data_IF_067600549208
#
_entry.id   IF_067600549208
#
_cell.length_a   1.000
_cell.length_b   1.000
_cell.length_c   1.000
_cell.angle_alpha   90.00
_cell.angle_beta   90.00
_cell.angle_gamma   90.00
#
_symmetry.space_group_name_H-M   'P 1'
#
loop_
_entity.id
_entity.type
_entity.pdbx_description
1 polymer ?
#
# COMPACT_ATOMS: atom_id res chain seq x y z
N UNK A 1 -33.95 -7.62 -12.49
CA UNK A 1 -32.91 -7.66 -11.72
C UNK A 1 -33.52 -7.19 -10.43
N UNK A 2 -33.69 -8.61 -9.66
CA UNK A 2 -33.91 -8.07 -7.94
C UNK A 2 -33.17 -7.73 -7.22
N UNK A 3 -32.42 -7.11 -6.95
CA UNK A 3 -31.71 -6.73 -5.91
C UNK A 3 -31.71 -6.96 -4.23
N UNK A 4 -31.40 -8.10 -3.98
CA UNK A 4 -31.64 -8.53 -2.42
C UNK A 4 -31.03 -7.76 -2.14
N UNK A 5 -31.54 -7.26 -0.36
CA UNK A 5 -30.82 -6.21 0.50
C UNK A 5 -30.11 -6.85 1.03
N UNK A 6 -29.10 -6.15 0.88
CA UNK A 6 -27.67 -6.86 2.19
C UNK A 6 -28.62 -6.91 3.47
N UNK A 7 -27.72 -8.04 3.79
CA UNK A 7 -27.97 -8.75 5.28
C UNK A 7 -27.98 -7.60 6.70
N UNK A 8 -28.60 -7.76 7.79
CA UNK A 8 -28.08 -7.04 8.75
C UNK A 8 -27.09 -7.31 9.32
N UNK A 9 -25.82 -8.72 9.31
CA UNK A 9 -24.78 -8.68 9.25
C UNK A 9 -23.99 -7.99 8.59
N UNK A 10 -24.73 -7.54 6.80
CA UNK A 10 -23.34 -6.77 6.07
C UNK A 10 -23.62 -5.74 6.36
N UNK A 11 -24.75 -5.23 6.66
CA UNK A 11 -24.88 -3.56 6.95
C UNK A 11 -23.81 -3.47 8.47
N UNK A 12 -23.98 -4.25 9.34
CA UNK A 12 -23.16 -3.31 10.81
C UNK A 12 -21.51 -4.17 10.41
N UNK A 13 -21.10 -4.89 9.47
CA UNK A 13 -19.64 -4.67 9.03
C UNK A 13 -19.48 -3.56 8.36
N UNK A 14 -20.45 -2.61 7.17
CA UNK A 14 -20.22 -1.90 6.91
C UNK A 14 -20.19 -0.80 7.63
N UNK A 15 -20.83 -0.57 8.99
CA UNK A 15 -20.64 0.59 9.64
C UNK A 15 -19.25 1.39 10.37
N UNK A 16 -18.06 0.41 10.01
CA UNK A 16 -17.00 1.32 9.78
C UNK A 16 -15.91 -0.31 9.76
N UNK A 17 -15.81 -0.21 7.82
CA UNK A 17 -14.60 -0.67 7.87
C UNK A 17 -13.18 -0.40 8.12
N UNK A 18 -12.72 1.01 8.68
CA UNK A 18 -11.60 1.18 9.04
C UNK A 18 -10.93 0.37 10.95
N UNK A 19 -12.34 -0.11 10.80
CA UNK A 19 -12.02 -1.29 12.74
C UNK A 19 -11.93 -2.32 11.53
N UNK A 20 -12.66 -2.92 10.56
CA UNK A 20 -11.88 -4.33 9.77
C UNK A 20 -10.49 -4.39 9.91
N UNK A 21 -9.53 -3.00 8.74
CA UNK A 21 -8.09 -3.13 8.64
C UNK A 21 -7.68 -2.75 10.06
N UNK A 22 -8.01 -2.28 11.03
CA UNK A 22 -7.15 -2.43 12.03
C UNK A 22 -6.99 -3.45 12.27
N UNK A 23 -8.20 -4.46 12.88
CA UNK A 23 -7.83 -5.79 13.20
C UNK A 23 -7.03 -6.42 12.39
N UNK A 24 -7.19 -6.46 11.21
CA UNK A 24 -6.42 -7.37 10.22
C UNK A 24 -5.02 -6.94 10.33
N UNK A 25 -4.56 -5.68 10.24
CA UNK A 25 -2.91 -5.00 10.38
C UNK A 25 -2.73 -5.91 11.88
N UNK A 26 -3.36 -5.96 12.85
CA UNK A 26 -2.90 -6.04 14.10
C UNK A 26 -2.90 -7.59 14.03
N UNK A 27 -3.60 -8.51 13.30
CA UNK A 27 -3.15 -9.66 13.27
C UNK A 27 -2.60 -10.65 12.87
N UNK A 28 -2.29 -9.61 11.25
CA UNK A 28 -0.91 -10.19 10.80
C UNK A 28 0.06 -9.68 11.27
N UNK A 29 0.18 -8.69 12.08
CA UNK A 29 1.65 -8.21 12.49
C UNK A 29 1.93 -8.90 13.71
N UNK A 30 0.94 -9.25 14.32
CA UNK A 30 0.66 -10.17 15.10
C UNK A 30 1.64 -11.82 15.30
N UNK A 31 0.85 -12.16 13.77
CA UNK A 31 1.58 -13.43 13.39
C UNK A 31 2.53 -13.37 13.20
N UNK A 32 3.22 -12.39 12.15
CA UNK A 32 4.64 -12.54 11.77
C UNK A 32 5.57 -12.30 13.21
N UNK A 33 5.13 -11.72 13.94
CA UNK A 33 6.12 -11.15 15.16
C UNK A 33 6.24 -13.10 15.93
N UNK A 34 4.70 -13.89 15.54
CA UNK A 34 5.03 -14.94 16.40
C UNK A 34 5.94 -15.77 15.82
N UNK A 35 5.59 -16.09 14.37
CA UNK A 35 6.48 -16.83 13.63
C UNK A 35 8.01 -16.32 13.60
N UNK A 36 8.30 -14.95 13.82
CA UNK A 36 9.79 -14.67 14.18
C UNK A 36 10.27 -15.14 15.48
N UNK A 37 9.61 -14.72 16.41
CA UNK A 37 9.58 -15.56 17.82
C UNK A 37 9.77 -17.17 17.96
N UNK A 38 9.18 -17.45 17.45
CA UNK A 38 9.27 -19.36 17.22
C UNK A 38 10.35 -19.56 16.65
N UNK A 39 10.79 -18.92 15.60
CA UNK A 39 12.44 -19.32 14.84
C UNK A 39 13.63 -18.79 15.85
N UNK A 40 13.41 -17.39 16.41
CA UNK A 40 14.40 -17.40 17.66
C UNK A 40 14.45 -18.40 18.67
N UNK A 41 13.50 -18.59 19.24
CA UNK A 41 13.05 -19.58 20.07
C UNK A 41 13.63 -21.24 19.79
N UNK A 42 14.40 -21.40 18.51
CA UNK A 42 14.70 -22.55 17.87
C UNK A 42 13.21 -23.39 17.51
N UNK A 43 12.17 -22.62 17.73
CA UNK A 43 10.88 -24.11 17.63
C UNK A 43 10.26 -24.38 16.28
N UNK A 44 10.99 -23.15 15.27
CA UNK A 44 10.59 -23.11 14.04
C UNK A 44 11.90 -22.79 13.54
N UNK A 45 12.20 -24.22 12.27
CA UNK A 45 13.76 -23.84 11.35
C UNK A 45 13.70 -22.54 10.64
N UNK A 46 14.44 -22.02 10.19
CA UNK A 46 14.56 -20.55 9.74
C UNK A 46 14.45 -21.11 8.19
N UNK A 47 14.15 -21.87 7.21
CA UNK A 47 14.12 -22.63 6.54
C UNK A 47 11.96 -22.22 6.24
N UNK A 48 11.65 -22.02 7.29
CA UNK A 48 10.12 -22.10 7.13
C UNK A 48 9.86 -20.47 7.43
N UNK A 49 10.54 -19.35 7.04
CA UNK A 49 10.46 -18.48 6.88
C UNK A 49 10.20 -18.08 5.29
N UNK A 50 10.35 -18.67 5.04
CA UNK A 50 10.68 -18.70 3.25
C UNK A 50 9.40 -18.77 2.49
N UNK A 51 8.21 -19.36 2.99
CA UNK A 51 7.42 -19.82 2.38
C UNK A 51 6.31 -18.45 3.46
N UNK A 52 5.87 -18.46 4.58
CA UNK A 52 6.27 -17.70 5.63
C UNK A 52 5.89 -16.42 5.35
N UNK A 53 6.94 -15.88 5.68
CA UNK A 53 7.34 -14.75 5.51
C UNK A 53 6.76 -13.83 4.39
N UNK A 54 6.44 -14.08 2.97
CA UNK A 54 6.18 -13.35 2.30
C UNK A 54 4.08 -13.40 2.16
N UNK A 55 4.19 -14.24 2.51
CA UNK A 55 2.39 -14.91 2.52
C UNK A 55 2.29 -13.94 3.18
N UNK A 56 2.51 -13.85 4.72
CA UNK A 56 1.79 -13.36 5.79
C UNK A 56 2.59 -11.59 5.75
N UNK A 57 3.57 -11.13 5.06
CA UNK A 57 3.65 -9.33 4.63
C UNK A 57 2.82 -9.40 3.46
N UNK A 58 2.59 -9.99 2.33
CA UNK A 58 1.75 -9.49 1.58
C UNK A 58 0.59 -8.91 1.88
N UNK A 59 -0.10 -9.84 2.51
CA UNK A 59 -1.69 -9.73 3.31
C UNK A 59 -1.74 -8.37 4.59
N UNK A 60 -0.19 -8.05 5.30
CA UNK A 60 -0.13 -7.40 6.62
C UNK A 60 -0.15 -5.92 5.29
N UNK A 61 0.70 -5.98 4.31
CA UNK A 61 1.03 -4.78 3.69
C UNK A 61 -0.58 -4.02 2.65
N UNK A 62 -0.74 -4.87 2.43
CA UNK A 62 -2.02 -4.60 1.73
C UNK A 62 -3.45 -4.20 2.53
N UNK A 63 -3.57 -4.57 3.66
CA UNK A 63 -4.57 -4.46 4.73
C UNK A 63 -4.18 -3.20 4.99
N UNK A 64 -2.75 -2.36 5.34
CA UNK A 64 -1.73 -1.73 5.80
C UNK A 64 -2.56 -0.27 4.76
N UNK A 65 -1.91 -0.75 3.56
CA UNK A 65 -2.51 0.14 2.54
C UNK A 65 -3.89 0.12 2.05
N UNK A 66 -5.40 -0.61 2.54
CA UNK A 66 -6.42 -0.14 2.64
C UNK A 66 -6.35 0.61 3.90
N UNK A 67 -6.42 0.51 4.87
CA UNK A 67 -6.13 1.03 5.68
C UNK A 67 -5.72 2.61 5.77
N UNK A 68 -4.52 3.54 5.22
CA UNK A 68 -4.45 4.25 4.98
C UNK A 68 -5.45 5.30 3.86
N UNK A 69 -6.11 4.64 3.20
CA UNK A 69 -7.31 4.86 2.51
C UNK A 69 -8.32 5.82 3.70
N UNK A 70 -8.88 4.76 4.61
CA UNK A 70 -9.72 4.82 5.42
C UNK A 70 -9.64 5.78 7.10
N UNK A 71 -8.31 5.72 6.94
CA UNK A 71 -8.09 6.34 8.55
C UNK A 71 -6.54 7.62 8.11
N UNK A 72 -6.89 8.45 8.86
CA UNK A 72 -5.94 9.80 9.32
C UNK A 72 -4.64 8.99 9.56
N UNK A 73 -3.61 9.33 10.32
CA UNK A 73 -2.81 9.37 11.41
C UNK A 73 -3.34 9.17 12.76
N UNK A 74 -3.84 10.15 13.16
CA UNK A 74 -4.29 10.74 14.44
C UNK A 74 -5.37 10.13 14.61
N UNK A 75 -6.02 9.11 13.67
CA UNK A 75 -7.03 8.34 13.70
C UNK A 75 -7.18 6.53 14.31
N UNK A 76 -5.65 6.12 13.78
CA UNK A 76 -5.21 5.22 14.09
C UNK A 76 -4.31 4.50 15.82
N UNK A 77 -4.57 3.39 16.18
CA UNK A 77 -3.37 3.63 17.41
C UNK A 77 -2.28 3.16 17.06
N UNK A 78 -1.37 4.07 18.29
CA UNK A 78 0.31 4.15 18.94
C UNK A 78 0.86 3.01 18.06
N UNK A 79 0.40 1.93 18.18
CA UNK A 79 0.92 0.22 17.75
C UNK A 79 1.03 0.45 15.91
N UNK A 80 0.01 0.96 15.38
CA UNK A 80 -0.25 0.86 14.08
C UNK A 80 0.20 1.99 13.16
N UNK A 81 1.35 3.14 14.36
CA UNK A 81 1.74 4.46 13.89
C UNK A 81 3.62 4.39 13.49
N UNK A 82 3.29 2.46 14.32
CA UNK A 82 5.21 2.00 14.32
C UNK A 82 5.01 1.12 12.90
N UNK A 83 4.12 1.13 11.94
CA UNK A 83 3.86 0.60 10.79
C UNK A 83 5.51 -0.56 10.27
N UNK A 84 5.59 -1.54 10.25
CA UNK A 84 6.38 -2.42 9.27
C UNK A 84 7.75 -2.20 10.32
N UNK A 85 7.47 -2.07 11.49
CA UNK A 85 8.73 -1.82 12.52
C UNK A 85 9.63 -3.25 12.12
N UNK A 86 9.91 -3.84 11.31
CA UNK A 86 11.00 -4.75 11.14
C UNK A 86 11.09 -5.06 9.16
N UNK A 87 10.35 -4.13 8.73
CA UNK A 87 11.33 -3.95 7.51
C UNK A 87 12.44 -3.66 7.16
N UNK A 88 12.94 -2.07 8.17
CA UNK A 88 14.08 -1.89 7.72
C UNK A 88 14.37 -1.01 9.34
N UNK A 89 15.70 -1.00 9.86
CA UNK A 89 16.06 -0.28 10.51
C UNK A 89 15.55 1.20 10.63
N UNK A 90 15.62 1.81 9.11
CA UNK A 90 15.86 3.26 8.40
C UNK A 90 14.15 3.50 7.63
N UNK A 91 12.73 3.30 8.46
CA UNK A 91 11.52 2.96 7.91
C UNK A 91 11.06 4.32 7.84
N UNK A 92 9.65 4.52 7.58
CA UNK A 92 8.55 5.86 7.64
C UNK A 92 7.78 5.08 8.93
N UNK A 93 7.16 5.93 9.36
CA UNK A 93 5.83 5.51 10.17
C UNK A 93 4.87 5.94 9.34
N UNK A 94 3.85 5.30 9.99
CA UNK A 94 2.15 5.15 9.48
C UNK A 94 2.09 6.61 8.62
N UNK A 95 2.39 8.25 9.18
CA UNK A 95 1.73 9.33 8.87
C UNK A 95 2.36 9.80 7.83
N UNK A 96 4.03 9.18 7.60
CA UNK A 96 4.74 9.50 6.60
C UNK A 96 3.88 8.49 5.05
N UNK A 97 4.27 7.49 5.48
CA UNK A 97 3.25 6.31 4.31
C UNK A 97 2.17 6.63 4.00
N UNK A 98 1.34 7.16 4.59
CA UNK A 98 -0.54 7.57 4.15
C UNK A 98 0.23 8.50 3.67
N UNK A 99 1.18 9.72 3.50
CA UNK A 99 1.10 11.01 2.78
C UNK A 99 1.99 10.91 1.56
N UNK A 100 2.60 10.08 1.53
CA UNK A 100 3.34 9.34 0.43
C UNK A 100 2.41 8.83 -0.48
N UNK A 101 1.52 7.48 -0.11
CA UNK A 101 0.57 6.72 -0.48
C UNK A 101 -0.39 7.93 -1.42
N UNK A 102 -1.52 8.60 -0.95
CA UNK A 102 -2.28 9.44 -1.33
C UNK A 102 -1.86 10.33 -2.45
N UNK A 103 -0.22 10.88 -2.23
CA UNK A 103 0.07 11.44 -3.18
C UNK A 103 0.17 10.44 -4.30
N UNK A 104 1.04 9.38 -4.24
CA UNK A 104 0.70 8.58 -5.39
C UNK A 104 -0.37 8.78 -6.29
N UNK A 105 -1.51 8.23 -5.10
CA UNK A 105 -2.95 8.21 -6.18
C UNK A 105 -3.39 9.69 -6.87
N UNK A 106 -2.54 10.47 -6.40
CA UNK A 106 -2.72 12.07 -6.97
C UNK A 106 -2.35 12.24 -8.34
N UNK A 107 -1.11 11.47 -7.96
CA UNK A 107 0.24 11.79 -8.98
C UNK A 107 0.56 10.29 -9.92
N UNK A 108 -0.82 9.59 -9.98
CA UNK A 108 0.08 7.84 -10.29
C UNK A 108 0.83 7.96 -11.43
N UNK A 109 2.11 7.27 -11.09
CA UNK A 109 2.63 7.24 -12.76
C UNK A 109 2.95 8.59 -13.57
N UNK A 110 3.35 9.57 -12.80
CA UNK A 110 3.81 10.66 -13.46
C UNK A 110 4.72 11.10 -12.64
N UNK A 111 5.80 12.27 -13.39
CA UNK A 111 6.42 12.48 -12.59
C UNK A 111 6.77 13.04 -11.32
N UNK A 112 5.51 13.52 -10.67
CA UNK A 112 5.32 14.68 -9.59
C UNK A 112 4.95 13.37 -8.61
N UNK A 113 4.80 11.73 -9.18
CA UNK A 113 4.86 11.15 -8.30
C UNK A 113 5.74 10.75 -7.15
N UNK A 114 5.05 10.75 -5.60
CA UNK A 114 6.64 10.93 -4.38
C UNK A 114 7.63 9.19 -5.27
N UNK A 115 6.59 8.40 -5.71
CA UNK A 115 7.23 7.45 -6.18
C UNK A 115 7.79 6.63 -6.87
N UNK A 116 7.99 7.93 -8.13
CA UNK A 116 8.39 7.63 -9.32
C UNK A 116 9.35 7.03 -9.78
N UNK A 117 10.24 7.17 -8.64
CA UNK A 117 11.65 6.00 -8.58
C UNK A 117 11.86 4.77 -9.30
N UNK A 118 10.47 4.06 -8.16
CA UNK A 118 10.41 2.70 -8.28
C UNK A 118 8.95 2.64 -9.65
N UNK A 119 8.30 3.30 -10.39
CA UNK A 119 7.98 3.20 -11.04
C UNK A 119 8.57 3.07 -12.21
N UNK A 120 9.39 4.22 -12.81
CA UNK A 120 10.43 4.77 -13.77
C UNK A 120 11.27 3.79 -14.10
N UNK A 121 11.84 3.79 -15.89
CA UNK A 121 12.74 3.45 -16.37
C UNK A 121 12.99 1.93 -16.80
N UNK A 122 13.82 1.03 -16.53
CA UNK A 122 13.54 -0.27 -16.85
C UNK A 122 13.15 -1.33 -15.68
N UNK A 123 12.74 -2.47 -16.21
CA UNK A 123 11.98 -3.50 -15.16
C UNK A 123 13.07 -3.86 -13.78
N UNK A 124 14.49 -3.82 -14.78
CA UNK A 124 15.83 -4.27 -13.77
C UNK A 124 16.18 -3.16 -12.60
N UNK A 125 15.91 -2.01 -13.28
CA UNK A 125 16.35 -0.46 -12.52
C UNK A 125 14.86 -0.65 -11.39
N UNK A 126 13.57 -0.67 -11.68
CA UNK A 126 12.55 -0.54 -10.85
C UNK A 126 12.27 -2.20 -10.34
N UNK A 127 12.73 -2.77 -10.23
CA UNK A 127 13.43 -3.86 -9.40
C UNK A 127 14.15 -3.20 -8.51
N UNK A 128 15.55 -2.61 -8.63
CA UNK A 128 16.44 -2.67 -7.94
C UNK A 128 15.81 -1.64 -6.33
N UNK A 129 14.97 -0.95 -7.38
CA UNK A 129 14.56 0.41 -6.63
C UNK A 129 13.59 -0.32 -5.35
N UNK A 130 12.79 -0.82 -5.72
CA UNK A 130 11.90 -1.98 -5.44
C UNK A 130 12.65 -2.75 -3.52
N UNK A 131 13.77 -3.36 -4.29
CA UNK A 131 14.07 -4.20 -2.84
C UNK A 131 14.27 -2.63 -1.76
N UNK A 132 15.17 -1.98 -2.15
CA UNK A 132 15.63 -0.88 -1.16
C UNK A 132 13.85 0.90 -0.95
N UNK A 133 13.27 0.69 -1.28
CA UNK A 133 12.09 1.14 -1.18
C UNK A 133 11.88 1.62 0.12
N UNK A 134 12.00 0.99 1.59
CA UNK A 134 11.73 1.57 2.45
C UNK A 134 13.11 2.83 3.09
N UNK A 135 14.24 2.21 2.76
CA UNK A 135 15.39 3.34 2.62
C UNK A 135 15.02 4.63 2.08
N UNK A 136 14.88 4.41 1.00
CA UNK A 136 14.91 5.56 0.15
C UNK A 136 13.76 6.13 -0.31
N UNK A 137 12.48 5.95 0.32
CA UNK A 137 11.33 6.28 0.98
C UNK A 137 11.98 7.40 1.75
N UNK A 138 12.68 7.01 3.01
CA UNK A 138 12.46 7.67 4.39
C UNK A 138 13.58 8.64 4.38
N UNK A 139 14.67 8.67 3.31
CA UNK A 139 15.45 8.95 3.04
C UNK A 139 15.24 10.84 2.36
N UNK A 140 14.46 10.25 1.00
CA UNK A 140 13.88 11.38 0.12
C UNK A 140 12.38 12.04 0.88
N UNK A 141 12.00 10.90 2.28
CA UNK A 141 10.55 12.21 3.05
C UNK A 141 11.96 12.73 4.01
N UNK A 142 12.96 12.71 4.72
CA UNK A 142 13.86 13.51 5.12
C UNK A 142 14.40 14.29 4.93
N UNK A 143 14.91 14.70 3.31
CA UNK A 143 15.73 15.60 2.71
C UNK A 143 14.19 16.67 2.28
N UNK A 144 13.04 16.18 1.99
CA UNK A 144 12.12 17.53 1.67
C UNK A 144 11.70 18.15 3.05
N UNK A 145 11.14 17.35 4.23
CA UNK A 145 10.40 17.62 5.49
C UNK A 145 11.29 17.98 6.49
N UNK A 146 12.72 17.40 6.53
CA UNK A 146 13.28 17.35 7.80
C UNK A 146 12.96 16.11 8.61
N UNK A 147 14.25 15.50 9.46
CA UNK A 147 13.45 14.74 10.72
C UNK A 147 12.72 14.95 11.74
N UNK A 148 11.61 14.72 11.90
CA UNK A 148 11.01 15.54 13.20
C UNK A 148 11.11 14.38 14.16
N UNK A 149 10.69 14.92 15.36
CA UNK A 149 10.73 14.22 16.63
C UNK A 149 10.00 12.80 16.47
N UNK A 150 9.13 12.85 16.49
CA UNK A 150 8.17 11.41 16.18
C UNK A 150 9.11 10.27 15.38
N UNK A 151 9.34 10.66 14.00
CA UNK A 151 9.94 10.09 13.25
C UNK A 151 11.36 9.92 13.97
N UNK A 152 12.14 10.41 14.84
CA UNK A 152 13.25 10.06 14.71
C UNK A 152 13.20 8.70 16.19
N UNK A 153 12.23 9.39 17.34
CA UNK A 153 12.16 8.19 18.29
C UNK A 153 11.41 6.52 17.43
N UNK A 154 10.41 6.91 16.42
CA UNK A 154 9.98 5.97 16.09
C UNK A 154 11.20 5.15 15.02
N UNK A 155 11.77 5.40 14.44
CA UNK A 155 13.11 5.26 13.66
C UNK A 155 14.23 4.58 15.20
N UNK A 156 14.55 5.26 15.91
CA UNK A 156 15.49 4.72 17.02
C UNK A 156 14.56 3.42 17.11
N UNK A 157 13.41 3.05 17.93
CA UNK A 157 12.78 1.97 18.21
C UNK A 157 13.06 1.21 17.21
N UNK A 158 12.86 1.30 16.20
CA UNK A 158 12.71 0.01 14.73
C UNK A 158 14.54 -0.11 14.48
N UNK A 159 15.13 0.60 15.07
CA UNK A 159 16.84 0.15 15.12
C UNK A 159 17.27 -0.47 16.14
N UNK A 160 16.62 -0.06 17.02
CA UNK A 160 16.81 -1.05 18.45
C UNK A 160 16.33 -2.53 18.59
N UNK A 161 15.15 -2.74 18.10
CA UNK A 161 14.20 -3.92 17.78
C UNK A 161 15.04 -4.64 16.61
N UNK A 162 15.90 -4.13 15.53
CA UNK A 162 16.52 -4.63 14.64
C UNK A 162 17.83 -5.11 15.04
N UNK A 163 18.10 -4.27 16.03
CA UNK A 163 19.69 -5.14 16.44
C UNK A 163 19.40 -6.04 17.22
N UNK A 164 18.48 -5.85 18.19
CA UNK A 164 17.99 -6.91 18.89
C UNK A 164 17.96 -8.13 18.76
N UNK A 165 17.26 -8.27 17.42
CA UNK A 165 16.64 -9.06 16.86
C UNK A 165 18.06 -10.23 16.46
N UNK A 166 18.79 -9.37 14.92
CA UNK A 166 20.14 -9.97 14.58
C UNK A 166 21.20 -10.15 15.49
N UNK A 167 21.26 -9.89 17.20
CA UNK A 167 21.82 -9.80 17.76
C UNK A 167 21.48 -11.01 18.79
N UNK A 168 20.31 -11.93 18.73
CA UNK A 168 19.62 -12.99 19.69
C UNK A 168 20.08 -14.13 19.26
N UNK A 169 20.24 -13.68 17.23
CA UNK A 169 20.16 -15.35 16.51
C UNK A 169 20.16 -14.97 15.14
N UNK A 170 21.67 -14.50 14.56
CA UNK A 170 22.40 -14.16 13.38
C UNK A 170 21.77 -14.93 12.54
N UNK A 171 21.72 -15.82 12.21
CA UNK A 171 21.19 -16.86 11.02
C UNK A 171 19.78 -16.39 10.61
N UNK A 172 18.79 -16.48 11.79
CA UNK A 172 17.37 -16.60 11.73
C UNK A 172 16.97 -15.22 11.43
N UNK A 173 17.94 -14.00 11.47
CA UNK A 173 17.95 -12.76 11.89
C UNK A 173 18.22 -12.48 9.99
N UNK A 174 19.28 -12.74 10.01
CA UNK A 174 19.98 -13.00 8.16
C UNK A 174 18.31 -13.27 7.19
N UNK A 175 18.04 -14.68 7.62
CA UNK A 175 17.13 -15.52 6.90
C UNK A 175 15.88 -14.82 6.90
N UNK A 176 15.01 -14.46 8.24
CA UNK A 176 14.20 -13.37 7.63
C UNK A 176 14.03 -12.04 7.18
N UNK A 177 15.27 -11.50 7.33
CA UNK A 177 15.60 -10.38 6.87
C UNK A 177 15.56 -10.23 5.24
N UNK A 178 16.45 -11.40 4.57
CA UNK A 178 16.48 -11.62 3.15
C UNK A 178 14.94 -11.83 2.24
N UNK A 179 14.37 -12.84 3.31
CA UNK A 179 12.81 -12.99 2.43
C UNK A 179 12.44 -11.93 2.45
N UNK A 180 12.25 -11.26 3.61
CA UNK A 180 11.25 -9.96 3.67
C UNK A 180 11.55 -9.24 2.81
N UNK A 181 12.70 -8.82 2.75
CA UNK A 181 13.41 -7.81 1.28
C UNK A 181 13.08 -8.14 0.34
N UNK A 182 13.23 -9.79 -0.28
CA UNK A 182 12.70 -10.02 -1.34
C UNK A 182 10.87 -9.98 -1.24
N UNK A 183 10.43 -10.38 -0.25
CA UNK A 183 8.91 -9.86 -0.69
C UNK A 183 8.85 -8.87 -0.67
N UNK A 184 8.83 -8.05 0.02
CA UNK A 184 9.08 -6.32 -0.07
C UNK A 184 9.31 -5.78 -1.50
N UNK A 185 10.21 -6.19 -2.08
CA UNK A 185 10.97 -5.80 -3.53
C UNK A 185 9.95 -6.38 -4.61
N UNK A 186 9.48 -7.79 -4.37
CA UNK A 186 8.87 -8.20 -5.59
C UNK A 186 7.44 -7.80 -5.55
N UNK A 187 7.11 -7.52 -4.38
CA UNK A 187 5.51 -6.91 -4.29
C UNK A 187 5.43 -5.27 -4.75
N UNK A 188 6.25 -4.25 -3.94
CA UNK A 188 6.44 -3.25 -4.55
C UNK A 188 6.87 -3.17 -5.80
N UNK A 189 7.49 -4.11 -6.69
CA UNK A 189 7.86 -4.21 -8.50
C UNK A 189 6.40 -4.50 -9.10
N UNK A 190 5.80 -5.75 -8.26
CA UNK A 190 3.94 -5.54 -9.07
C UNK A 190 3.62 -4.74 -8.91
N UNK A 191 3.41 -4.15 -7.78
CA UNK A 191 2.47 -3.01 -7.50
C UNK A 191 3.06 -1.83 -7.79
N UNK A 192 3.85 -1.10 -7.71
CA UNK A 192 4.31 0.45 -8.14
C UNK A 192 5.28 0.09 -9.68
N UNK A 193 5.68 -0.75 -10.34
CA UNK A 193 6.15 -0.78 -11.64
C UNK A 193 5.26 -1.59 -12.52
N UNK A 194 4.81 -2.68 -12.49
CA UNK A 194 4.34 -3.50 -13.78
C UNK A 194 3.09 -3.22 -13.44
N UNK A 195 1.92 -2.61 -12.77
CA UNK A 195 0.73 -2.00 -12.84
C UNK A 195 0.79 -0.35 -13.40
N UNK A 196 1.95 -0.10 -13.08
CA UNK A 196 2.05 1.51 -13.87
C UNK A 196 2.68 1.83 -15.07
N UNK A 197 3.06 0.99 -15.81
CA UNK A 197 4.11 0.47 -17.25
C UNK A 197 3.61 -0.24 -17.63
N UNK A 198 3.04 0.15 -19.32
CA UNK A 198 2.45 -1.29 -20.18
C UNK A 198 3.52 -0.25 -21.26
N UNK A 199 3.76 -1.76 -22.21
CA UNK A 199 4.08 -1.28 -23.57
C UNK A 199 4.79 0.17 -23.56
N UNK A 200 6.42 0.39 -22.53
CA UNK A 200 6.90 1.57 -22.21
C UNK A 200 5.78 2.96 -21.82
N UNK A 201 4.57 3.09 -22.02
CA UNK A 201 4.11 3.76 -21.21
C UNK A 201 3.44 3.80 -20.10
N UNK A 202 3.59 5.22 -18.96
CA UNK A 202 3.20 5.12 -18.00
C UNK A 202 1.08 5.36 -17.47
N UNK A 203 1.27 4.79 -16.86
CA UNK A 203 0.04 4.69 -16.61
C UNK A 203 -0.57 4.30 -15.48
N UNK A 204 -2.10 3.71 -14.84
CA UNK A 204 -1.93 2.79 -14.29
C UNK A 204 -3.49 1.98 -15.12
N UNK A 205 -2.91 0.51 -14.57
CA UNK A 205 -3.38 -0.42 -15.36
C UNK A 205 -3.96 -1.76 -14.57
N UNK A 206 -4.82 -2.46 -14.79
CA UNK A 206 -5.28 -3.50 -13.81
C UNK A 206 -4.26 -4.87 -14.21
N UNK A 207 -3.62 -5.39 -13.56
CA UNK A 207 -3.26 -6.43 -13.67
C UNK A 207 -3.62 -7.94 -14.46
N UNK A 208 -3.23 -7.95 -15.63
CA UNK A 208 -3.52 -9.63 -16.61
C UNK A 208 -3.06 -10.66 -15.93
N UNK A 209 -3.98 -11.18 -15.46
CA UNK A 209 -3.94 -12.87 -14.84
C UNK A 209 -4.97 -13.49 -15.02
N UNK A 210 -4.43 -14.39 -15.88
CA UNK A 210 -5.15 -15.74 -16.19
C UNK A 210 -6.27 -16.30 -14.91
N UNK A 211 -7.40 -16.85 -15.58
CA UNK A 211 -8.16 -16.99 -14.55
C UNK A 211 -7.60 -18.55 -12.98
N UNK A 212 -6.67 -19.37 -13.14
CA UNK A 212 -6.21 -20.29 -12.78
C UNK A 212 -5.30 -19.35 -11.79
N UNK A 213 -4.39 -18.21 -11.91
CA UNK A 213 -3.47 -17.85 -11.41
C UNK A 213 -3.95 -16.74 -9.96
N UNK A 214 -5.58 -16.21 -10.67
CA UNK A 214 -6.55 -15.54 -9.91
C UNK A 214 -7.01 -16.17 -8.84
N UNK A 215 -7.18 -17.35 -9.30
CA UNK A 215 -7.79 -18.22 -8.37
C UNK A 215 -6.89 -18.56 -6.96
N UNK A 216 -5.41 -19.14 -7.62
CA UNK A 216 -4.96 -19.44 -6.95
C UNK A 216 -4.38 -18.23 -5.83
N UNK A 217 -3.91 -17.14 -6.34
CA UNK A 217 -4.22 -15.71 -5.41
C UNK A 217 -4.69 -15.47 -4.29
N UNK A 218 -6.49 -15.72 -4.75
CA UNK A 218 -7.41 -15.89 -4.11
C UNK A 218 -7.55 -16.64 -2.75
N UNK A 219 -6.74 -17.73 -2.90
CA UNK A 219 -6.77 -18.37 -1.68
C UNK A 219 -5.71 -18.27 -1.17
N UNK A 220 -4.33 -18.05 -1.51
CA UNK A 220 -2.85 -17.78 -0.72
C UNK A 220 -3.14 -16.38 -0.22
N UNK A 221 -3.44 -15.59 -0.80
CA UNK A 221 -3.53 -13.89 -0.48
C UNK A 221 -4.97 -13.56 0.23
N UNK A 222 -6.05 -13.79 -0.59
CA UNK A 222 -6.91 -13.76 -0.09
C UNK A 222 -7.92 -13.10 -1.10
N UNK A 223 -9.28 -12.89 -0.78
CA UNK A 223 -10.10 -12.35 -2.26
C UNK A 223 -9.81 -10.65 -2.60
N UNK A 224 -9.73 -10.00 -1.20
CA UNK A 224 -9.08 -8.65 -1.16
C UNK A 224 -7.82 -8.14 -1.99
N UNK A 225 -7.00 -8.69 -1.15
CA UNK A 225 -5.80 -8.12 -2.07
C UNK A 225 -5.57 -8.79 -3.58
N UNK A 226 -6.16 -9.67 -3.79
CA UNK A 226 -6.44 -10.04 -5.28
C UNK A 226 -7.11 -8.60 -6.18
N UNK A 227 -8.03 -8.29 -5.51
CA UNK A 227 -8.98 -7.56 -6.00
C UNK A 227 -8.21 -6.21 -6.23
N UNK A 228 -7.88 -5.93 -5.36
CA UNK A 228 -6.85 -4.54 -5.50
C UNK A 228 -5.74 -4.39 -6.25
N UNK A 229 -5.17 -5.77 -6.72
CA UNK A 229 -4.20 -6.02 -7.96
C UNK A 229 -5.03 -6.18 -9.32
N UNK A 230 -5.91 -6.96 -9.29
CA UNK A 230 -7.00 -7.03 -10.82
C UNK A 230 -7.89 -5.54 -11.00
N UNK A 231 -7.76 -4.57 -10.15
CA UNK A 231 -8.85 -3.22 -10.23
C UNK A 231 -8.18 -2.27 -9.73
N UNK A 232 -6.78 -2.33 -9.90
CA UNK A 232 -5.55 -1.23 -9.46
C UNK A 232 -6.36 0.12 -9.63
N UNK A 233 -6.29 0.39 -11.57
CA UNK A 233 -7.12 1.22 -12.26
C UNK A 233 -8.01 1.89 -11.94
N UNK A 234 -8.90 0.94 -11.12
CA UNK A 234 -10.46 1.07 -10.73
C UNK A 234 -10.02 2.04 -8.88
N UNK A 235 -9.12 0.98 -8.42
CA UNK A 235 -8.55 1.95 -7.19
C UNK A 235 -8.25 2.93 -7.50
N UNK A 236 -7.15 3.35 -8.14
CA UNK A 236 -6.39 4.81 -8.08
C UNK A 236 -7.29 5.76 -8.39
N UNK A 237 -8.50 5.06 -9.11
CA UNK A 237 -9.97 6.25 -9.57
C UNK A 237 -10.39 6.66 -8.24
N UNK A 238 -11.18 5.63 -7.61
CA UNK A 238 -11.88 5.83 -6.38
C UNK A 238 -11.12 5.26 -5.05
N UNK A 239 -10.49 6.18 -5.09
CA UNK A 239 -9.38 5.58 -3.58
C UNK A 239 -9.99 5.58 -2.38
N UNK A 240 -11.23 6.13 -2.19
CA UNK A 240 -12.45 6.29 -1.10
C UNK A 240 -12.93 5.27 -1.12
N UNK A 241 -13.26 4.62 -1.77
CA UNK A 241 -14.12 3.36 -2.03
C UNK A 241 -13.31 1.56 -1.74
N UNK A 242 -13.91 0.91 -0.96
CA UNK A 242 -13.37 -0.21 -0.83
C UNK A 242 -13.34 -0.64 -1.94
N UNK A 243 -12.41 -2.12 -2.22
CA UNK A 243 -12.48 -2.81 -3.22
C UNK A 243 -13.33 -3.47 -4.07
N UNK A 244 -14.48 -4.27 -3.15
CA UNK A 244 -15.47 -4.67 -3.95
C UNK A 244 -16.71 -3.54 -3.65
N UNK A 245 -16.92 -2.30 -3.52
CA UNK A 245 -17.44 -1.18 -3.98
C UNK A 245 -17.28 -0.35 -5.14
N UNK A 246 -15.79 -1.25 -6.26
CA UNK A 246 -15.24 0.05 -6.94
C UNK A 246 -16.58 -0.35 -8.34
N UNK A 247 -17.02 0.71 -9.33
CA UNK A 247 -17.72 0.15 -10.05
C UNK A 247 -17.01 -0.45 -11.18
N UNK A 248 -17.14 -1.40 -11.77
CA UNK A 248 -16.59 -2.49 -13.32
C UNK A 248 -16.22 -1.32 -14.34
N UNK A 249 -15.21 -0.76 -14.41
CA UNK A 249 -14.85 -0.36 -15.68
C UNK A 249 -14.64 -1.43 -16.72
N UNK A 250 -15.17 -1.18 -18.09
CA UNK A 250 -14.57 -1.84 -19.60
C UNK A 250 -13.61 -1.81 -19.29
N UNK A 251 -13.22 -3.05 -19.93
CA UNK A 251 -10.95 -3.14 -20.45
C UNK A 251 -10.70 -2.03 -21.33
N UNK A 252 -11.32 -1.71 -22.12
CA UNK A 252 -11.50 -0.70 -23.06
C UNK A 252 -11.73 1.12 -23.06
N UNK A 253 -12.13 1.08 -21.71
CA UNK A 253 -12.15 2.44 -21.32
C UNK A 253 -10.22 2.72 -21.14
N UNK A 254 -10.34 4.42 -21.48
CA UNK A 254 -8.58 4.78 -21.14
C UNK A 254 -9.11 6.31 -20.56
N UNK A 255 -8.06 5.97 -19.47
CA UNK A 255 -8.40 7.50 -18.31
C UNK A 255 -8.19 8.60 -19.58
N UNK A 256 -8.52 9.45 -19.67
CA UNK A 256 -8.40 10.34 -20.56
C UNK A 256 -7.01 11.19 -19.12
N UNK A 257 -6.49 10.81 -20.65
CA UNK A 257 -4.99 11.53 -20.21
C UNK A 257 -5.12 13.02 -19.91
N UNK A 258 -5.11 12.91 -18.61
CA UNK A 258 -5.55 14.96 -17.97
C UNK A 258 -5.48 15.44 -19.02
N UNK A 259 -6.16 15.91 -19.55
CA UNK A 259 -5.90 17.29 -20.63
C UNK A 259 -4.90 17.77 -20.49
N UNK A 260 -3.80 17.65 -21.62
CA UNK A 260 -2.72 18.68 -21.56
C UNK A 260 -2.82 19.55 -21.24
N UNK A 261 -1.81 20.07 -19.47
CA UNK A 261 -2.90 20.92 -18.82
C UNK A 261 -2.82 22.07 -19.56
N UNK A 262 -3.88 22.65 -19.40
CA UNK A 262 -4.89 23.68 -19.87
C UNK A 262 -3.70 24.70 -19.99
N UNK A 263 -3.24 25.51 -21.00
CA UNK A 263 -2.29 26.46 -21.19
C UNK A 263 -3.01 27.51 -20.24
N UNK A 264 -2.63 28.09 -18.87
CA UNK A 264 -3.07 28.57 -18.34
C UNK A 264 -2.60 30.44 -19.14
N UNK A 265 -3.43 30.63 -19.79
CA UNK A 265 -3.07 32.17 -20.25
C UNK A 265 -3.04 32.53 -19.68
N UNK A 266 -2.15 33.72 -18.93
CA UNK A 266 -1.61 34.72 -18.02
C UNK A 266 -3.08 35.30 -17.59
N UNK A 267 -3.59 35.10 -16.15
CA UNK A 267 -4.96 35.44 -15.68
C UNK A 267 -5.66 37.57 -16.31
N UNK A 268 -6.03 37.39 -17.45
CA UNK A 268 -6.62 38.60 -17.40
C UNK A 268 -7.49 38.82 -16.00
N UNK A 269 -7.52 39.76 -15.73
CA UNK A 269 -7.98 40.74 -14.23
C UNK A 269 -9.11 40.44 -14.15
N UNK A 270 -9.83 38.71 -13.65
CA UNK A 270 -11.56 38.85 -13.86
C UNK A 270 -11.61 38.07 -12.34
N UNK A 271 -12.86 38.52 -11.82
CA UNK A 271 -12.93 38.13 -10.17
C UNK A 271 -12.83 36.58 -10.06
N UNK A 272 -12.68 36.08 -8.82
CA UNK A 272 -12.11 35.25 -8.05
C UNK A 272 -13.60 34.08 -8.13
N UNK A 273 -13.01 32.98 -8.73
CA UNK A 273 -14.95 31.81 -8.94
C UNK A 273 -15.15 31.75 -7.54
N UNK A 274 -16.39 31.45 -7.18
CA UNK A 274 -17.04 30.64 -6.18
C UNK A 274 -16.85 29.56 -6.69
N UNK A 275 -16.47 28.25 -5.47
CA UNK A 275 -16.46 27.29 -5.48
C UNK A 275 -17.48 26.52 -5.70
N UNK A 276 -18.04 25.79 -6.42
CA UNK A 276 -19.66 24.92 -6.58
C UNK A 276 -19.68 23.95 -5.76
N UNK A 277 -20.71 23.71 -4.98
CA UNK A 277 -21.18 22.56 -4.23
C UNK A 277 -21.34 21.17 -4.73
N UNK A 278 -20.37 20.06 -4.03
CA UNK A 278 -20.43 19.04 -4.55
C UNK A 278 -22.50 18.46 -4.82
N UNK A 279 -22.74 18.05 -5.63
CA UNK A 279 -24.09 17.78 -5.70
C UNK A 279 -24.68 17.05 -5.08
N UNK A 280 -26.00 17.26 -3.82
CA UNK A 280 -26.17 16.22 -2.89
C UNK A 280 -27.10 15.29 -4.74
N UNK A 281 -26.91 14.04 -3.96
CA UNK A 281 -28.05 12.68 -4.64
C UNK A 281 -29.11 12.84 -3.37
N UNK A 282 -30.30 13.39 -4.22
CA UNK A 282 -31.69 12.97 -3.13
C UNK A 282 -32.22 11.53 -3.69
N UNK A 283 -32.49 11.33 -2.80
CA UNK A 283 -33.53 9.87 -2.69
C UNK A 283 -34.49 9.96 -3.79
N UNK A 284 -34.75 9.33 -4.76
CA UNK A 284 -35.83 9.19 -5.81
C UNK A 284 -37.53 8.71 -4.53
N UNK A 285 -38.20 8.81 -4.72
CA UNK A 285 -39.58 8.03 -4.24
C UNK A 285 -39.80 6.60 -4.50
#
# INVERSE_FOLDING_TARGET
>A
MKIRPASRRQQARAADPGRHYLRATLAWTLLLYAVLALALAGWLAPVWLLPVVPLVYVRLALALHELMHLRGAGRVPGFHQLAMIFDTPFGLGYREHRTIHLAHHRHGASPDDPEWFQIAGSHAHALGQALIVPERSAWRWIARHGLSRSLALQGGLRALAFVAVAALNPPVFLTYWLVLRLAIGASGFIFHHLLHQRDGQHGTYALPAPRWLVAIGRRVFGHEPMQILLRHREHHLWPGLRVWELPELPPTYVLPTRAAPVRTEPPSSQAAPTFGAVPRLEPHP
#
